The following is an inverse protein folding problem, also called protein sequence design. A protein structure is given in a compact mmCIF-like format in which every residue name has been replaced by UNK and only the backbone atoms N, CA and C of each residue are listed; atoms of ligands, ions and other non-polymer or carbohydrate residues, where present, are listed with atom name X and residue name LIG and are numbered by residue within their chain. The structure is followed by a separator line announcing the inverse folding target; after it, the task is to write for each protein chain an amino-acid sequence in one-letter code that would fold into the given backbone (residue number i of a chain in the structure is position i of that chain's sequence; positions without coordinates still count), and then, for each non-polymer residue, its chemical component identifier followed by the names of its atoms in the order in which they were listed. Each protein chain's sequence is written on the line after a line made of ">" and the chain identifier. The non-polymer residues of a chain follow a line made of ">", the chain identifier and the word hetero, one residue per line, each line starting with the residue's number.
data_IF_588517774250
#
_entry.id   IF_588517774250
#
_cell.length_a   1.000
_cell.length_b   1.000
_cell.length_c   1.000
_cell.angle_alpha   90.00
_cell.angle_beta   90.00
_cell.angle_gamma   90.00
#
_symmetry.space_group_name_H-M   'P 1'
#
loop_
_entity.id
_entity.type
_entity.pdbx_description
1 polymer ?
#
# COMPACT_ATOMS: atom_id res chain seq x y z
N UNK A 1 1.00 16.85 -17.11
CA UNK A 1 0.56 15.72 -16.60
C UNK A 1 -0.50 14.54 -17.03
N UNK A 2 0.35 13.29 -17.15
CA UNK A 2 -0.78 12.16 -17.15
C UNK A 2 -1.87 12.06 -16.35
N UNK A 3 -3.05 12.21 -16.60
CA UNK A 3 -3.97 11.47 -15.57
C UNK A 3 -3.48 9.87 -14.51
N UNK A 4 -2.73 8.82 -15.32
CA UNK A 4 -1.66 8.41 -14.86
C UNK A 4 -0.52 8.67 -14.83
N UNK A 5 0.21 9.45 -14.70
CA UNK A 5 1.66 9.42 -14.53
C UNK A 5 2.35 8.69 -14.80
N UNK A 6 3.45 8.35 -15.23
CA UNK A 6 4.12 7.10 -14.53
C UNK A 6 5.70 7.44 -13.58
N UNK A 7 6.18 6.55 -13.08
CA UNK A 7 7.11 6.78 -12.15
C UNK A 7 8.12 7.74 -12.74
N UNK A 8 8.63 7.92 -14.28
CA UNK A 8 9.38 8.51 -13.91
C UNK A 8 9.27 10.46 -14.13
N UNK A 9 7.86 10.78 -14.46
CA UNK A 9 7.44 11.53 -14.40
C UNK A 9 7.03 12.06 -12.73
N UNK A 10 6.39 11.40 -12.02
CA UNK A 10 6.67 11.54 -10.83
C UNK A 10 7.65 11.57 -9.72
N UNK A 11 9.05 11.26 -10.24
CA UNK A 11 10.42 11.57 -9.80
C UNK A 11 10.70 12.33 -10.24
N UNK A 12 10.42 13.01 -11.48
CA UNK A 12 10.65 14.31 -11.74
C UNK A 12 10.28 15.21 -11.04
N UNK A 13 9.06 15.20 -11.16
CA UNK A 13 8.38 16.15 -10.17
C UNK A 13 8.72 16.36 -8.54
N UNK A 14 9.14 15.12 -7.87
CA UNK A 14 9.47 15.50 -6.45
C UNK A 14 10.83 16.30 -6.89
N UNK A 15 11.64 15.80 -7.53
CA UNK A 15 12.83 16.54 -7.58
C UNK A 15 12.54 17.66 -7.94
N UNK A 16 11.77 18.39 -8.61
CA UNK A 16 11.63 19.62 -9.23
C UNK A 16 11.07 20.79 -7.78
N UNK A 17 10.30 19.47 -7.08
CA UNK A 17 9.47 20.49 -5.84
C UNK A 17 10.61 20.18 -4.72
N UNK A 18 11.77 19.64 -4.60
CA UNK A 18 12.67 19.62 -3.62
C UNK A 18 13.38 20.72 -3.90
N UNK A 19 14.01 20.86 -5.01
CA UNK A 19 15.05 22.12 -5.81
C UNK A 19 13.81 23.16 -5.44
N UNK A 20 12.87 23.58 -5.77
CA UNK A 20 12.37 24.93 -5.55
C UNK A 20 11.72 25.56 -4.39
N UNK A 21 11.99 24.06 -3.23
CA UNK A 21 12.01 24.86 -2.07
C UNK A 21 13.28 24.74 -1.22
N UNK A 22 14.46 24.70 -1.79
CA UNK A 22 15.89 24.33 -0.86
C UNK A 22 15.55 22.87 0.00
N UNK A 23 14.96 21.86 -0.36
CA UNK A 23 14.72 20.93 0.70
C UNK A 23 16.26 20.18 0.19
N UNK A 24 16.89 19.92 -0.22
CA UNK A 24 18.10 19.39 -0.70
C UNK A 24 19.13 19.81 0.52
N UNK A 25 19.17 20.41 1.68
CA UNK A 25 20.15 21.23 2.31
C UNK A 25 19.57 20.91 3.66
N UNK A 26 18.16 20.06 4.02
CA UNK A 26 17.98 19.53 4.70
C UNK A 26 17.77 17.78 5.24
N UNK A 27 17.92 17.07 3.99
CA UNK A 27 17.75 15.85 3.37
C UNK A 27 19.50 15.34 3.45
N UNK A 28 19.49 14.30 4.57
CA UNK A 28 20.85 13.37 4.29
C UNK A 28 20.75 12.47 3.75
N UNK A 29 21.18 12.12 2.48
CA UNK A 29 20.97 10.91 1.47
C UNK A 29 22.19 10.32 2.57
N UNK A 30 21.76 8.83 1.43
CA UNK A 30 22.49 7.44 1.82
C UNK A 30 22.68 7.23 3.56
N UNK A 31 21.80 7.87 4.74
CA UNK A 31 22.13 7.64 5.83
C UNK A 31 20.70 6.67 6.07
N UNK A 32 21.16 5.53 6.81
CA UNK A 32 20.41 4.74 7.20
C UNK A 32 19.89 5.25 8.59
N UNK A 33 18.75 4.69 9.07
CA UNK A 33 18.06 5.14 10.53
C UNK A 33 18.49 3.51 10.91
N UNK A 34 19.49 3.36 12.00
CA UNK A 34 19.53 2.27 12.18
C UNK A 34 18.50 1.92 14.29
N UNK A 35 18.22 2.98 14.98
CA UNK A 35 17.64 2.33 15.87
C UNK A 35 17.03 4.05 16.25
N UNK A 36 16.02 3.92 16.82
CA UNK A 36 15.03 5.42 17.71
C UNK A 36 14.75 4.84 19.05
N UNK A 37 15.49 5.48 19.83
CA UNK A 37 15.28 5.05 21.50
C UNK A 37 14.66 6.24 22.36
N UNK A 38 13.62 6.22 22.86
CA UNK A 38 12.81 6.94 23.81
C UNK A 38 14.10 7.20 25.05
N UNK A 39 14.83 8.47 25.41
CA UNK A 39 14.59 8.61 26.42
C UNK A 39 14.15 8.84 27.62
N UNK A 40 14.37 8.70 28.81
CA UNK A 40 14.14 9.49 30.12
C UNK A 40 13.82 10.37 30.02
N UNK A 41 14.17 11.74 29.40
CA UNK A 41 14.33 13.00 29.35
C UNK A 41 12.87 13.09 28.11
N UNK A 42 12.64 12.48 27.79
CA UNK A 42 11.41 12.53 26.93
C UNK A 42 11.75 12.83 25.59
N UNK A 43 13.02 12.92 24.89
CA UNK A 43 13.88 13.39 24.09
C UNK A 43 14.10 11.69 23.10
N UNK A 44 14.26 11.78 21.78
CA UNK A 44 14.26 10.57 21.19
C UNK A 44 15.99 10.51 20.82
N UNK A 45 16.95 9.52 21.01
CA UNK A 45 18.08 9.15 20.39
C UNK A 45 17.89 8.46 19.17
N UNK A 46 18.62 8.84 18.27
CA UNK A 46 18.67 8.59 16.85
C UNK A 46 19.91 7.68 16.52
N UNK A 47 20.34 7.01 16.33
CA UNK A 47 21.36 6.09 15.85
C UNK A 47 21.07 6.14 14.14
N UNK A 48 21.93 6.91 13.94
CA UNK A 48 22.36 6.58 11.98
C UNK A 48 23.24 5.61 11.34
N UNK A 49 23.43 5.48 10.73
CA UNK A 49 24.67 4.74 9.43
C UNK A 49 25.07 5.28 8.06
N UNK A 50 26.10 5.90 7.99
CA UNK A 50 26.51 6.73 7.47
C UNK A 50 28.14 6.73 6.49
N UNK A 51 28.00 6.14 5.04
CA UNK A 51 29.79 5.18 5.21
C UNK A 51 30.17 4.88 5.73
N UNK A 52 29.22 3.71 6.31
CA UNK A 52 29.63 2.58 7.67
C UNK A 52 30.01 3.16 8.95
N UNK A 53 29.68 4.38 9.00
CA UNK A 53 30.22 4.84 10.11
C UNK A 53 28.60 5.32 11.21
N UNK A 54 28.45 5.39 12.05
CA UNK A 54 27.58 5.15 13.25
C UNK A 54 28.24 6.75 14.04
N UNK A 55 26.22 7.51 13.90
CA UNK A 55 26.11 8.60 14.35
C UNK A 55 25.22 8.61 15.41
N UNK A 56 25.13 9.32 16.48
CA UNK A 56 23.74 9.07 17.22
C UNK A 56 23.74 10.51 17.76
N UNK A 57 22.15 11.40 17.65
CA UNK A 57 21.84 12.56 17.79
C UNK A 57 20.97 12.64 18.40
N UNK A 58 20.40 13.34 19.37
CA UNK A 58 19.66 13.52 20.14
C UNK A 58 18.33 14.92 19.61
N UNK A 59 17.10 14.10 19.37
CA UNK A 59 15.85 14.75 18.95
C UNK A 59 14.44 15.28 19.81
N UNK A 60 13.84 16.56 20.55
CA UNK A 60 12.98 16.48 20.91
C UNK A 60 11.83 15.67 20.60
N UNK A 61 11.55 15.51 19.23
CA UNK A 61 10.36 15.23 18.26
C UNK A 61 10.99 14.41 17.31
N UNK A 62 9.96 13.14 16.98
CA UNK A 62 10.37 12.21 15.69
C UNK A 62 9.33 12.24 14.98
N UNK A 63 9.40 12.43 13.65
CA UNK A 63 8.60 12.31 12.84
C UNK A 63 8.98 10.93 11.35
N UNK A 64 8.05 10.09 11.36
CA UNK A 64 8.32 8.84 11.02
C UNK A 64 7.47 8.93 9.32
N UNK A 65 8.17 9.06 8.49
CA UNK A 65 7.61 9.19 7.22
C UNK A 65 8.22 7.80 6.36
N UNK A 66 8.46 6.40 6.88
CA UNK A 66 9.25 6.03 6.04
C UNK A 66 7.86 4.78 5.33
N UNK A 67 6.86 5.30 5.45
CA UNK A 67 5.82 4.72 4.54
C UNK A 67 5.81 3.43 5.08
N UNK A 68 4.92 2.17 4.30
CA UNK A 68 4.10 1.13 4.59
C UNK A 68 4.24 0.08 3.02
N UNK A 69 5.23 0.51 2.09
CA UNK A 69 5.19 -0.56 1.64
C UNK A 69 6.81 -1.03 1.09
N UNK A 70 7.24 -0.66 2.23
CA UNK A 70 9.06 -1.15 1.72
C UNK A 70 9.51 -2.70 2.33
N UNK A 71 8.76 -2.96 3.23
CA UNK A 71 9.65 -4.50 4.15
C UNK A 71 8.39 -5.65 3.44
N UNK A 72 9.20 -6.52 2.16
CA UNK A 72 8.20 -7.10 1.37
C UNK A 72 8.02 -8.80 2.14
N UNK A 73 6.29 -8.88 2.20
CA UNK A 73 5.66 -10.16 2.90
C UNK A 73 5.82 -11.44 1.74
N UNK A 74 6.41 -12.27 2.32
CA UNK A 74 7.19 -13.31 1.23
C UNK A 74 5.65 -14.24 1.62
N UNK A 75 5.77 -15.09 0.76
CA UNK A 75 4.48 -15.91 0.67
C UNK A 75 4.91 -17.43 1.34
N UNK A 76 4.51 -18.41 2.20
CA UNK A 76 5.10 -19.57 2.84
C UNK A 76 4.31 -20.55 1.79
N UNK A 77 4.96 -21.13 1.10
CA UNK A 77 4.64 -22.86 0.19
C UNK A 77 5.95 -23.88 0.74
N UNK A 78 5.04 -25.06 1.04
CA UNK A 78 5.81 -26.14 1.10
C UNK A 78 6.91 -27.02 0.38
N UNK A 79 7.74 -26.79 0.29
CA UNK A 79 8.84 -27.16 -0.48
C UNK A 79 9.75 -26.33 -0.86
N UNK A 80 10.77 -26.37 -2.05
CA UNK A 80 11.52 -25.37 -2.47
C UNK A 80 11.82 -24.81 -3.82
N UNK A 81 11.82 -23.70 -4.25
CA UNK A 81 11.55 -23.20 -5.83
C UNK A 81 13.19 -23.41 -5.54
N UNK A 82 13.82 -24.12 -7.05
CA UNK A 82 14.87 -23.80 -7.51
C UNK A 82 15.31 -22.97 -9.03
N UNK A 83 14.14 -22.33 -9.17
CA UNK A 83 14.45 -21.27 -10.03
C UNK A 83 14.63 -19.61 -9.63
N UNK A 84 14.71 -18.93 -10.37
CA UNK A 84 14.42 -17.48 -9.95
C UNK A 84 13.54 -16.61 -8.89
N UNK A 85 13.14 -16.61 -7.55
CA UNK A 85 12.53 -16.19 -6.86
C UNK A 85 12.43 -14.70 -6.20
N UNK A 86 11.50 -13.52 -6.16
CA UNK A 86 11.46 -12.04 -6.05
C UNK A 86 10.48 -12.00 -6.08
N UNK A 87 10.49 -10.75 -4.77
CA UNK A 87 9.00 -10.22 -4.43
C UNK A 87 9.31 -9.15 -5.33
N UNK A 88 7.50 -8.55 -5.73
CA UNK A 88 7.26 -7.35 -6.35
C UNK A 88 7.99 -5.81 -6.15
N UNK A 89 8.47 -6.17 -4.73
CA UNK A 89 9.27 -4.84 -4.60
C UNK A 89 11.09 -4.57 -5.22
N UNK A 90 11.18 -6.06 -5.33
CA UNK A 90 12.77 -6.07 -6.57
C UNK A 90 12.74 -5.81 -7.89
N UNK A 91 11.50 -6.13 -8.53
CA UNK A 91 10.89 -6.16 -9.75
C UNK A 91 10.97 -4.80 -10.58
N UNK A 92 11.54 -4.28 -11.17
CA UNK A 92 12.07 -3.08 -11.56
C UNK A 92 11.79 -2.86 -13.27
N UNK A 93 11.61 -4.20 -14.20
CA UNK A 93 11.70 -3.70 -15.61
C UNK A 93 11.52 -5.42 -16.08
N UNK A 94 10.04 -5.40 -17.25
CA UNK A 94 10.58 -6.96 -17.48
C UNK A 94 11.29 -7.69 -18.55
N UNK A 95 12.26 -6.46 -18.75
CA UNK A 95 13.39 -7.40 -19.62
C UNK A 95 13.87 -8.49 -19.23
N UNK A 96 14.42 -8.95 -17.98
CA UNK A 96 15.00 -9.94 -17.03
C UNK A 96 14.01 -11.79 -17.23
N UNK A 97 12.97 -11.24 -17.55
CA UNK A 97 11.98 -11.96 -18.06
C UNK A 97 11.77 -12.70 -19.32
N UNK A 98 12.78 -12.36 -20.32
CA UNK A 98 12.37 -12.40 -21.78
C UNK A 98 12.85 -13.68 -22.33
N UNK A 99 11.47 -14.69 -22.87
CA UNK A 99 11.16 -15.68 -23.26
C UNK A 99 11.46 -16.92 -21.73
N UNK A 100 11.03 -16.77 -20.37
CA UNK A 100 11.02 -17.07 -19.68
C UNK A 100 9.98 -17.82 -19.33
N UNK A 101 9.17 -18.54 -18.94
CA UNK A 101 8.03 -19.10 -17.98
C UNK A 101 8.01 -18.38 -16.80
N UNK A 102 7.00 -17.37 -16.38
CA UNK A 102 6.91 -16.83 -15.28
C UNK A 102 5.38 -16.88 -14.70
N UNK A 103 5.82 -17.41 -12.77
CA UNK A 103 4.40 -17.34 -12.62
C UNK A 103 4.49 -16.36 -11.66
N UNK A 104 3.30 -15.63 -11.80
CA UNK A 104 3.05 -14.08 -11.04
C UNK A 104 2.16 -14.80 -9.32
N UNK A 105 2.57 -14.15 -8.80
CA UNK A 105 1.68 -15.02 -7.70
C UNK A 105 0.77 -13.61 -6.61
N UNK A 106 -0.32 -13.71 -6.64
CA UNK A 106 -1.35 -12.71 -6.07
C UNK A 106 -1.92 -11.88 -7.13
N UNK A 107 -3.45 -11.20 -6.51
CA UNK A 107 -4.57 -10.49 -7.31
C UNK A 107 -4.79 -9.00 -6.48
N UNK A 108 -3.33 -8.44 -6.08
CA UNK A 108 -3.40 -7.32 -6.38
C UNK A 108 -2.94 -6.31 -7.84
N UNK A 109 -2.91 -5.36 -7.06
CA UNK A 109 -2.46 -4.18 -8.27
C UNK A 109 -1.22 -4.51 -8.95
N UNK A 110 -0.48 -4.39 -7.98
CA UNK A 110 0.95 -4.85 -8.18
C UNK A 110 0.90 -6.16 -8.93
N UNK A 111 0.17 -7.54 -8.44
CA UNK A 111 0.13 -8.57 -9.61
C UNK A 111 -0.40 -8.54 -10.72
N UNK A 112 -1.18 -8.07 -10.97
CA UNK A 112 -2.22 -7.62 -12.41
C UNK A 112 -1.24 -6.56 -13.12
N UNK A 113 -0.74 -5.37 -12.58
CA UNK A 113 0.54 -4.77 -13.24
C UNK A 113 1.78 -5.70 -13.71
N UNK A 114 2.30 -5.95 -13.08
CA UNK A 114 3.73 -7.40 -13.13
C UNK A 114 3.08 -8.54 -14.19
N UNK A 115 2.10 -9.10 -14.18
CA UNK A 115 1.56 -9.79 -14.90
C UNK A 115 1.42 -9.39 -16.42
N UNK A 116 0.73 -8.10 -16.62
CA UNK A 116 0.45 -7.69 -17.50
C UNK A 116 1.76 -7.16 -18.33
N UNK A 117 2.70 -6.89 -17.94
CA UNK A 117 4.36 -6.33 -18.13
C UNK A 117 5.23 -7.26 -18.52
N UNK A 118 5.15 -8.44 -17.71
CA UNK A 118 6.08 -9.52 -18.33
C UNK A 118 5.45 -10.59 -18.99
N UNK A 119 3.93 -10.30 -19.19
CA UNK A 119 3.42 -11.28 -20.70
C UNK A 119 3.39 -10.27 -22.19
N UNK A 120 4.33 -9.51 -22.27
CA UNK A 120 4.80 -8.52 -22.69
C UNK A 120 5.88 -8.71 -23.69
N UNK A 121 6.94 -9.72 -22.75
CA UNK A 121 8.44 -10.20 -23.24
C UNK A 121 8.56 -11.54 -22.87
N UNK A 122 7.89 -12.62 -21.89
CA UNK A 122 7.79 -13.75 -21.26
C UNK A 122 7.56 -14.56 -22.66
N UNK A 123 8.42 -15.35 -22.56
CA UNK A 123 7.05 -17.21 -23.39
C UNK A 123 5.93 -17.31 -22.70
N UNK A 124 5.56 -17.38 -21.67
CA UNK A 124 4.55 -17.74 -20.97
C UNK A 124 4.55 -16.90 -19.65
N UNK A 125 3.30 -16.24 -19.80
CA UNK A 125 2.80 -15.74 -18.38
C UNK A 125 1.68 -16.25 -17.61
N UNK A 126 2.10 -16.71 -16.00
CA UNK A 126 1.02 -17.38 -15.50
C UNK A 126 0.64 -16.49 -14.29
N UNK A 127 -0.75 -16.40 -13.63
CA UNK A 127 -1.48 -16.04 -12.28
C UNK A 127 -1.86 -16.40 -11.63
N UNK A 128 -1.19 -16.72 -10.17
CA UNK A 128 -2.47 -17.69 -9.15
C UNK A 128 -2.85 -17.08 -7.92
N UNK A 129 -3.79 -16.91 -8.55
CA UNK A 129 -4.45 -16.67 -6.95
C UNK A 129 -4.97 -17.08 -5.99
N UNK A 130 -4.96 -16.62 -4.99
CA UNK A 130 -5.84 -17.77 -4.06
C UNK A 130 -7.09 -17.11 -3.35
N UNK A 131 -7.93 -16.10 -4.04
CA UNK A 131 -9.13 -15.97 -3.78
C UNK A 131 -9.11 -14.53 -4.76
N UNK A 132 -10.75 -14.77 -5.36
CA UNK A 132 -11.02 -13.52 -6.42
C UNK A 132 -11.11 -12.03 -5.25
N UNK A 133 -10.64 -11.28 -6.95
CA UNK A 133 -10.36 -9.92 -6.37
C UNK A 133 -11.53 -9.21 -7.53
N UNK A 134 -11.37 -7.87 -7.03
CA UNK A 134 -12.81 -6.62 -7.50
C UNK A 134 -11.95 -6.30 -8.50
N UNK A 135 -11.82 -6.46 -10.30
CA UNK A 135 -11.21 -5.81 -11.28
C UNK A 135 -11.76 -4.44 -11.49
N UNK A 136 -11.36 -3.17 -11.50
CA UNK A 136 -12.31 -2.23 -12.22
C UNK A 136 -11.43 -1.59 -13.00
N UNK A 137 -11.74 -1.38 -14.27
CA UNK A 137 -10.73 -0.65 -15.64
C UNK A 137 -10.18 0.95 -14.60
N UNK A 138 -9.14 1.08 -15.27
CA UNK A 138 -8.47 2.95 -14.89
C UNK A 138 -8.94 3.83 -15.23
N UNK A 139 -9.90 3.78 -16.74
CA UNK A 139 -11.11 5.09 -17.14
C UNK A 139 -12.84 3.95 -17.45
N UNK A 140 -13.24 5.00 -16.71
CA UNK A 140 -14.60 4.70 -17.02
C UNK A 140 -15.34 6.08 -17.72
N UNK A 141 -15.55 5.52 -18.74
CA UNK A 141 -16.80 6.90 -19.89
C UNK A 141 -15.62 8.08 -20.13
N UNK A 142 -14.63 7.37 -20.45
CA UNK A 142 -13.14 8.02 -20.94
C UNK A 142 -13.05 9.50 -19.76
N UNK A 143 -12.64 9.07 -18.57
CA UNK A 143 -12.38 9.69 -17.48
C UNK A 143 -11.74 8.43 -16.13
N UNK A 144 -10.67 8.82 -15.60
CA UNK A 144 -10.28 8.50 -14.45
C UNK A 144 -11.21 7.85 -13.67
N UNK A 145 -11.34 6.18 -13.13
CA UNK A 145 -12.04 6.30 -12.01
C UNK A 145 -12.45 6.73 -10.99
N UNK A 146 -11.02 7.32 -10.29
CA UNK A 146 -11.05 7.84 -9.21
C UNK A 146 -12.00 9.11 -9.18
N UNK A 147 -11.50 9.55 -10.19
CA UNK A 147 -12.22 11.17 -10.57
C UNK A 147 -14.25 10.88 -10.94
N UNK A 148 -14.12 9.62 -11.19
CA UNK A 148 -15.40 9.11 -11.43
C UNK A 148 -16.26 8.97 -10.13
N UNK A 149 -15.30 8.07 -9.27
CA UNK A 149 -16.22 7.69 -8.24
C UNK A 149 -16.11 9.18 -7.01
N UNK A 150 -14.98 9.85 -6.96
CA UNK A 150 -14.96 11.07 -6.67
C UNK A 150 -16.63 12.14 -6.80
N UNK A 151 -17.26 12.13 -8.07
CA UNK A 151 -18.58 12.62 -8.07
C UNK A 151 -19.67 12.37 -7.51
N UNK A 152 -19.28 10.97 -7.05
CA UNK A 152 -20.46 10.06 -6.32
C UNK A 152 -20.75 10.10 -4.84
N UNK A 153 -19.66 11.06 -4.48
CA UNK A 153 -19.54 11.36 -3.13
C UNK A 153 -20.75 11.48 -1.90
N UNK A 154 -21.70 12.16 -3.10
CA UNK A 154 -22.78 12.94 -2.35
C UNK A 154 -24.09 11.74 -1.72
N UNK A 155 -23.22 10.45 -2.58
CA UNK A 155 -24.20 9.37 -2.29
C UNK A 155 -24.10 8.43 -0.98
N UNK A 156 -24.31 7.78 -0.17
CA UNK A 156 -24.54 7.06 0.80
C UNK A 156 -23.07 5.88 0.38
N UNK A 157 -22.29 5.38 1.21
CA UNK A 157 -21.25 4.65 0.58
C UNK A 157 -21.99 3.50 0.53
N UNK A 158 -22.41 3.00 0.88
CA UNK A 158 -23.77 1.63 0.52
C UNK A 158 -23.97 1.80 -1.03
N UNK A 159 -24.46 3.02 -1.19
CA UNK A 159 -25.09 2.99 -2.62
C UNK A 159 -24.05 3.17 -3.82
N UNK A 160 -22.55 3.59 -3.54
CA UNK A 160 -21.25 3.93 -4.44
C UNK A 160 -20.88 2.72 -4.67
N UNK A 161 -21.30 1.90 -3.39
CA UNK A 161 -20.91 0.61 -3.47
C UNK A 161 -20.99 -0.51 -4.30
N UNK A 162 -22.55 -0.78 -4.13
CA UNK A 162 -23.84 -1.31 -4.71
C UNK A 162 -23.37 -1.07 -6.53
N UNK A 163 -23.30 0.72 -6.69
CA UNK A 163 -23.21 1.10 -8.38
C UNK A 163 -22.24 0.97 -8.47
N UNK A 164 -21.01 0.82 -7.98
CA UNK A 164 -19.55 0.41 -8.46
C UNK A 164 -19.42 -0.66 -8.95
N UNK A 165 -19.97 -2.01 -8.00
CA UNK A 165 -20.22 -3.14 -8.31
C UNK A 165 -20.96 -3.73 -9.25
N UNK A 166 -21.86 -3.01 -9.56
CA UNK A 166 -23.02 -3.42 -10.92
C UNK A 166 -22.28 -2.97 -12.17
N UNK A 167 -21.55 -1.38 -12.25
CA UNK A 167 -20.50 -1.08 -13.54
C UNK A 167 -19.86 -2.47 -13.66
N UNK A 168 -18.92 -2.23 -12.25
CA UNK A 168 -17.56 -3.49 -12.40
C UNK A 168 -18.36 -4.76 -13.50
N UNK A 169 -19.41 -5.13 -12.47
CA UNK A 169 -19.64 -7.02 -13.31
C UNK A 169 -20.77 -6.49 -15.30
N UNK A 170 -21.15 -5.33 -15.42
CA UNK A 170 -21.65 -5.04 -16.56
C UNK A 170 -20.64 -4.88 -17.52
N UNK A 171 -18.86 -4.30 -17.02
CA UNK A 171 -17.98 -3.75 -17.58
C UNK A 171 -17.60 -5.09 -18.31
N UNK A 172 -16.94 -5.87 -16.76
CA UNK A 172 -16.18 -7.14 -16.89
C UNK A 172 -16.68 -8.14 -16.84
N UNK A 173 -17.61 -8.66 -16.69
CA UNK A 173 -18.83 -10.10 -16.16
C UNK A 173 -18.52 -10.70 -15.22
N UNK A 174 -18.60 -11.83 -15.23
CA UNK A 174 -18.01 -12.87 -14.10
C UNK A 174 -16.36 -13.42 -14.09
N UNK A 175 -15.48 -13.07 -12.96
CA UNK A 175 -14.56 -13.79 -12.93
C UNK A 175 -13.75 -15.14 -13.41
N UNK A 176 -15.13 -15.74 -13.65
CA UNK A 176 -15.33 -17.46 -13.85
C UNK A 176 -14.97 -17.69 -15.31
N UNK A 177 -15.31 -16.36 -16.52
CA UNK A 177 -15.17 -16.89 -17.60
C UNK A 177 -13.50 -15.93 -18.13
N UNK A 178 -13.46 -15.67 -17.20
CA UNK A 178 -11.29 -15.66 -17.41
C UNK A 178 -11.25 -16.74 -16.61
N UNK A 179 -11.34 -17.68 -15.77
CA UNK A 179 -10.34 -18.71 -15.66
C UNK A 179 -10.15 -18.58 -13.95
N UNK A 180 -10.57 -17.05 -13.49
CA UNK A 180 -10.31 -16.32 -12.38
C UNK A 180 -11.53 -16.73 -10.43
N UNK A 181 -11.14 -16.96 -9.89
CA UNK A 181 -11.87 -17.12 -8.87
C UNK A 181 -12.86 -16.29 -8.09
N UNK A 182 -14.06 -16.03 -8.23
CA UNK A 182 -14.90 -15.07 -7.62
C UNK A 182 -14.46 -14.54 -6.39
N UNK A 183 -15.17 -13.27 -6.42
CA UNK A 183 -14.66 -12.51 -4.92
C UNK A 183 -15.85 -13.05 -4.19
N UNK A 184 -15.92 -13.35 -2.74
CA UNK A 184 -15.83 -14.01 -1.45
C UNK A 184 -16.83 -12.98 -1.02
N UNK A 185 -16.62 -11.54 -1.44
CA UNK A 185 -17.51 -10.37 -0.55
C UNK A 185 -17.52 -9.42 -1.46
N UNK A 186 -18.58 -8.29 -0.77
CA UNK A 186 -19.29 -7.25 -1.24
C UNK A 186 -18.21 -6.32 -1.83
N UNK A 187 -18.51 -5.43 -3.00
CA UNK A 187 -17.66 -4.49 -3.16
C UNK A 187 -17.86 -3.10 -2.35
N UNK A 188 -16.26 -3.19 -1.94
CA UNK A 188 -15.42 -1.91 -0.55
C UNK A 188 -15.09 -2.63 0.31
N UNK A 189 -15.61 -3.69 0.56
CA UNK A 189 -15.36 -4.95 1.65
C UNK A 189 -13.81 -4.75 1.49
N UNK A 190 -13.11 -4.61 0.44
CA UNK A 190 -11.94 -4.66 -0.44
C UNK A 190 -10.98 -3.49 -0.76
N UNK A 191 -9.90 -3.44 -0.93
CA UNK A 191 -9.25 -2.70 -1.93
C UNK A 191 -9.43 -3.16 -3.77
N UNK A 192 -10.22 -2.76 -4.17
CA UNK A 192 -10.65 -3.38 -6.01
C UNK A 192 -9.22 -2.54 -6.21
N UNK A 193 -8.99 -3.78 -7.00
CA UNK A 193 -7.71 -3.75 -8.17
C UNK A 193 -8.00 -3.18 -9.46
N UNK A 194 -7.26 -1.90 -9.49
CA UNK A 194 -6.94 -1.23 -10.64
C UNK A 194 -6.69 -1.45 -12.16
N UNK A 195 -7.31 -1.67 -12.87
CA UNK A 195 -6.47 -2.66 -14.02
C UNK A 195 -7.21 -2.68 -15.34
N UNK A 196 -7.16 -2.22 -16.70
CA UNK A 196 -8.12 -2.38 -17.72
C UNK A 196 -7.34 -3.05 -18.52
N UNK A 197 -5.93 -3.43 -18.50
CA UNK A 197 -5.45 -4.80 -19.05
C UNK A 197 -5.33 -6.76 -18.76
N UNK A 198 -5.51 -6.76 -17.83
CA UNK A 198 -5.43 -8.17 -17.48
C UNK A 198 -6.60 -8.93 -18.07
N UNK A 199 -7.60 -8.72 -17.80
CA UNK A 199 -8.66 -9.40 -18.41
C UNK A 199 -8.80 -9.24 -20.02
N UNK A 200 -7.84 -8.47 -20.60
CA UNK A 200 -7.84 -8.46 -21.75
C UNK A 200 -6.53 -9.18 -22.52
N UNK A 201 -5.78 -9.10 -21.52
CA UNK A 201 -4.76 -10.15 -21.99
C UNK A 201 -4.55 -11.88 -21.38
N UNK A 202 -5.44 -12.04 -20.54
CA UNK A 202 -6.38 -13.19 -20.51
C UNK A 202 -6.63 -13.94 -21.74
N UNK A 203 -8.10 -13.07 -21.97
CA UNK A 203 -8.70 -13.62 -22.84
C UNK A 203 -7.58 -13.96 -24.80
N UNK A 204 -6.94 -13.30 -24.91
CA UNK A 204 -5.88 -13.14 -25.55
C UNK A 204 -4.72 -14.33 -25.35
N UNK A 205 -5.46 -15.25 -24.29
CA UNK A 205 -4.22 -16.13 -23.99
C UNK A 205 -2.59 -15.96 -23.52
N UNK A 206 -2.49 -14.49 -23.39
CA UNK A 206 -0.87 -14.03 -22.88
C UNK A 206 -0.61 -14.25 -21.68
N UNK A 207 -2.03 -14.40 -20.65
CA UNK A 207 -1.59 -14.69 -19.44
C UNK A 207 -2.72 -15.84 -19.11
N UNK A 208 -2.01 -16.82 -18.65
CA UNK A 208 -2.71 -17.94 -18.23
C UNK A 208 -3.08 -18.33 -16.43
N UNK A 209 -4.13 -17.98 -15.96
CA UNK A 209 -4.49 -18.02 -14.41
C UNK A 209 -4.31 -19.45 -14.40
N UNK A 210 -4.14 -19.82 -12.76
CA UNK A 210 -3.75 -21.24 -12.23
C UNK A 210 -4.36 -20.68 -10.81
N UNK A 211 -4.91 -21.89 -10.36
CA UNK A 211 -5.05 -21.67 -8.93
C UNK A 211 -3.96 -21.32 -7.67
N UNK A 212 -4.84 -21.47 -6.55
CA UNK A 212 -3.82 -21.41 -5.48
C UNK A 212 -2.34 -22.42 -5.48
N UNK A 213 -1.39 -22.63 -5.18
CA UNK A 213 -0.29 -22.94 -5.31
C UNK A 213 -0.53 -24.13 -3.75
N UNK A 214 -0.29 -25.38 -4.18
CA UNK A 214 -0.17 -26.36 -3.17
C UNK A 214 1.70 -26.31 -2.75
N UNK A 215 2.13 -26.47 -3.78
CA UNK A 215 3.77 -27.25 -3.16
C UNK A 215 4.63 -26.41 -4.32
N UNK A 216 5.82 -26.24 -3.82
CA UNK A 216 6.80 -26.05 -4.80
C UNK A 216 7.58 -27.35 -4.78
N UNK A 217 8.32 -28.39 -5.87
CA UNK A 217 9.27 -28.97 -6.01
C UNK A 217 10.11 -28.58 -7.55
N UNK A 218 11.57 -28.54 -6.80
CA UNK A 218 12.11 -27.60 -7.62
C UNK A 218 12.13 -26.80 -8.81
N UNK A 219 12.01 -26.93 -9.90
CA UNK A 219 11.36 -26.08 -11.11
C UNK A 219 10.06 -26.16 -11.11
N UNK A 220 9.37 -27.21 -10.56
CA UNK A 220 7.90 -27.54 -10.73
C UNK A 220 7.08 -27.19 -9.64
N UNK A 221 5.55 -26.09 -10.34
CA UNK A 221 4.71 -25.80 -9.08
C UNK A 221 3.76 -26.61 -9.41
N UNK A 222 3.13 -27.52 -8.24
CA UNK A 222 2.15 -27.72 -7.95
C UNK A 222 0.99 -27.05 -7.60
N UNK A 223 -0.38 -27.21 -7.73
CA UNK A 223 -1.21 -26.38 -7.90
C UNK A 223 -2.76 -27.06 -6.92
N UNK A 224 -3.46 -26.42 -6.14
CA UNK A 224 -4.35 -27.17 -5.41
C UNK A 224 -5.62 -27.69 -6.65
N UNK A 225 -5.62 -27.38 -7.51
CA UNK A 225 -6.48 -28.24 -8.61
C UNK A 225 -6.08 -29.41 -9.54
N UNK A 226 -4.90 -29.77 -8.57
CA UNK A 226 -4.38 -30.98 -8.99
C UNK A 226 -3.33 -31.01 -10.30
N UNK A 227 -3.46 -29.46 -10.90
CA UNK A 227 -2.15 -29.35 -11.93
C UNK A 227 -0.96 -28.98 -11.81
N UNK A 228 0.17 -29.33 -12.22
CA UNK A 228 1.53 -28.72 -12.18
C UNK A 228 2.32 -28.28 -13.25
N UNK A 229 2.88 -27.16 -13.23
CA UNK A 229 3.67 -26.74 -14.46
C UNK A 229 5.31 -26.51 -13.83
N UNK A 230 5.84 -26.72 -15.19
CA UNK A 230 7.74 -26.21 -14.50
C UNK A 230 7.94 -24.32 -15.12
N UNK A 231 8.49 -23.51 -14.34
CA UNK A 231 8.62 -21.80 -14.22
C UNK A 231 10.26 -22.14 -13.88
N UNK A 232 10.73 -21.11 -15.22
CA UNK A 232 11.87 -19.66 -14.72
C UNK A 232 11.86 -19.40 -13.28
N UNK A 233 10.73 -18.34 -13.45
CA UNK A 233 10.72 -17.56 -12.63
C UNK A 233 9.16 -17.20 -11.83
N UNK A 234 9.82 -17.29 -10.75
CA UNK A 234 8.48 -16.55 -10.14
C UNK A 234 8.47 -15.57 -9.36
N UNK A 235 7.09 -14.30 -9.28
CA UNK A 235 7.36 -12.91 -8.79
C UNK A 235 6.11 -12.59 -7.62
N UNK A 236 6.50 -13.22 -6.27
CA UNK A 236 5.47 -12.83 -5.66
C UNK A 236 4.86 -11.14 -5.17
N UNK A 237 3.74 -11.16 -5.66
CA UNK A 237 2.97 -10.12 -5.69
C UNK A 237 1.98 -10.17 -4.32
N UNK A 238 2.73 -10.39 -2.91
CA UNK A 238 2.02 -10.65 -1.76
C UNK A 238 2.11 -9.84 -1.09
N UNK A 239 2.39 -8.11 -1.13
CA UNK A 239 2.34 -7.23 -0.66
C UNK A 239 3.14 -6.72 0.77
N UNK A 240 3.11 -5.98 1.50
CA UNK A 240 4.05 -5.71 2.53
C UNK A 240 3.52 -5.77 4.14
N UNK A 241 4.75 -5.79 4.68
CA UNK A 241 4.28 -5.67 6.03
C UNK A 241 4.50 -4.61 7.21
N UNK A 242 4.13 -3.97 7.89
CA UNK A 242 4.30 -2.57 8.87
C UNK A 242 4.81 -2.56 9.41
N UNK A 243 6.22 -2.34 8.76
CA UNK A 243 7.36 -2.56 9.98
C UNK A 243 8.07 -1.44 9.53
N UNK A 244 8.55 -0.94 11.25
CA UNK A 244 9.48 0.21 12.36
C UNK A 244 10.41 -0.57 12.32
N UNK A 245 11.27 -1.11 11.31
CA UNK A 245 13.25 -2.12 11.68
C UNK A 245 13.71 -1.14 13.27
N UNK A 246 13.57 0.00 13.67
CA UNK A 246 14.40 1.30 13.47
C UNK A 246 13.66 1.60 15.32
N UNK A 247 12.45 0.99 15.32
CA UNK A 247 11.97 1.02 16.98
C UNK A 247 11.96 -0.93 17.31
N UNK A 248 12.52 -0.82 18.96
CA UNK A 248 12.93 -1.91 19.63
C UNK A 248 10.97 -2.37 19.29
N UNK A 249 10.98 -4.14 19.16
CA UNK A 249 9.85 -4.63 19.00
C UNK A 249 8.99 -4.50 20.40
N UNK A 250 9.34 -4.20 21.03
CA UNK A 250 8.66 -4.24 22.66
C UNK A 250 7.98 -3.13 23.10
N UNK A 251 8.89 -1.71 22.22
CA UNK A 251 8.60 -0.37 22.07
C UNK A 251 7.49 -0.28 20.84
N UNK A 252 7.23 -0.79 19.75
CA UNK A 252 6.46 -0.52 18.60
C UNK A 252 6.43 -1.34 18.24
N UNK A 253 5.45 -2.45 17.80
CA UNK A 253 5.25 -2.80 17.12
C UNK A 253 3.93 -2.75 16.26
N UNK A 254 3.82 -2.53 14.84
CA UNK A 254 2.93 -2.89 13.93
C UNK A 254 2.76 -3.78 12.79
N UNK A 255 3.82 -4.67 12.74
CA UNK A 255 3.42 -6.00 11.98
C UNK A 255 2.01 -6.75 12.18
N UNK A 256 2.21 -6.59 13.65
CA UNK A 256 1.07 -7.42 13.72
C UNK A 256 0.02 -6.56 14.79
N UNK A 257 -1.21 -7.09 14.68
CA UNK A 257 -2.25 -6.40 15.48
C UNK A 257 -3.04 -4.82 15.03
N UNK A 258 -3.44 -4.42 15.71
CA UNK A 258 -4.18 -3.19 15.38
C UNK A 258 -3.34 -1.84 15.57
N UNK A 259 -3.42 -1.02 14.23
CA UNK A 259 -2.29 0.57 14.85
C UNK A 259 -3.66 1.72 15.06
N UNK A 260 -3.56 1.76 16.92
CA UNK A 260 -3.90 2.79 17.32
C UNK A 260 -3.58 3.97 17.52
N UNK A 261 -3.35 4.50 15.87
CA UNK A 261 -2.42 6.06 15.51
C UNK A 261 -4.18 6.81 15.45
N UNK A 262 -4.16 8.05 16.62
CA UNK A 262 -5.47 8.99 16.33
C UNK A 262 -4.95 9.81 14.75
N UNK A 263 -5.69 10.01 13.74
CA UNK A 263 -5.58 9.92 12.35
C UNK A 263 -4.86 9.43 11.86
N UNK A 264 -4.29 8.70 12.14
CA UNK A 264 -3.16 7.60 11.34
C UNK A 264 -1.78 8.01 11.49
N UNK A 265 -1.56 9.52 12.62
CA UNK A 265 -0.30 10.17 13.19
C UNK A 265 -0.21 10.29 14.28
N UNK A 266 -0.84 10.20 15.20
CA UNK A 266 -1.04 10.59 16.59
C UNK A 266 -0.64 9.34 17.92
N UNK A 267 0.46 9.09 18.28
CA UNK A 267 0.17 7.88 19.36
C UNK A 267 -0.48 8.12 20.59
N UNK A 268 -0.92 7.27 21.11
CA UNK A 268 -1.99 7.42 22.86
C UNK A 268 -0.56 8.43 23.52
N UNK A 269 0.64 7.51 23.63
CA UNK A 269 0.68 7.72 24.94
C UNK A 269 1.95 9.13 24.74
N UNK A 270 2.89 8.89 23.75
CA UNK A 270 3.80 9.59 22.80
C UNK A 270 3.27 10.95 22.20
N UNK A 271 3.31 12.18 22.72
CA UNK A 271 2.82 13.48 22.38
C UNK A 271 3.52 14.04 21.28
N UNK A 272 5.37 13.79 21.30
CA UNK A 272 6.37 13.58 20.19
C UNK A 272 7.03 12.98 19.38
N UNK A 273 5.56 12.03 18.92
CA UNK A 273 5.54 11.02 18.01
C UNK A 273 4.78 10.90 17.07
N UNK A 274 5.06 11.03 15.74
CA UNK A 274 4.60 11.13 14.81
C UNK A 274 4.39 10.46 13.45
N UNK A 275 3.96 10.22 12.69
CA UNK A 275 3.48 9.34 11.51
C UNK A 275 2.97 10.24 10.17
N UNK A 276 3.39 10.34 9.77
CA UNK A 276 3.25 10.81 8.31
C UNK A 276 2.82 9.74 6.76
N UNK A 277 1.62 9.50 6.20
CA UNK A 277 1.58 8.55 4.95
C UNK A 277 1.27 7.37 6.11
N UNK A 278 1.00 6.93 7.38
CA UNK A 278 0.55 5.38 7.57
C UNK A 278 -1.00 5.46 7.31
N UNK A 279 -1.12 5.58 6.35
CA UNK A 279 -2.63 5.20 5.94
C UNK A 279 -2.76 5.16 5.02
N UNK A 280 -3.81 4.29 3.93
CA UNK A 280 -4.01 3.62 2.80
C UNK A 280 -5.18 4.18 2.20
N UNK A 281 -5.88 5.10 1.23
CA UNK A 281 -6.70 5.61 0.86
C UNK A 281 -7.16 5.02 -0.20
N UNK A 282 -8.58 4.76 -0.45
CA UNK A 282 -8.62 4.42 -1.97
C UNK A 282 -8.50 5.58 -2.94
N UNK A 283 -7.67 5.71 -3.69
CA UNK A 283 -6.67 7.09 -4.16
C UNK A 283 -5.62 7.38 -3.71
N UNK A 284 -5.19 8.36 -4.29
CA UNK A 284 -3.56 9.32 -3.82
C UNK A 284 -3.70 9.16 -2.61
N UNK A 285 -2.62 8.85 -1.85
CA UNK A 285 -2.16 9.43 -0.26
C UNK A 285 -1.39 10.68 -0.38
N UNK A 286 -0.91 11.51 -1.51
CA UNK A 286 -0.14 12.57 -1.22
C UNK A 286 -1.20 13.79 -0.58
N UNK A 287 -2.46 14.15 -0.56
CA UNK A 287 -3.66 15.07 -0.18
C UNK A 287 -4.16 14.76 1.53
N UNK A 288 -3.73 13.20 1.48
CA UNK A 288 -3.92 12.94 3.11
C UNK A 288 -2.42 13.89 3.91
N UNK A 289 -1.61 12.95 3.52
CA UNK A 289 0.29 13.45 3.76
C UNK A 289 0.09 14.57 3.77
N UNK A 290 -0.21 15.52 2.89
CA UNK A 290 -0.03 17.20 3.40
C UNK A 290 -0.49 17.66 4.52
N UNK A 291 -2.01 17.39 4.23
CA UNK A 291 -2.55 17.95 5.76
C UNK A 291 -2.23 17.33 6.64
N UNK A 292 -1.77 16.07 7.10
CA UNK A 292 -0.74 15.69 7.97
C UNK A 292 0.23 16.31 8.50
N UNK A 293 0.90 16.25 7.67
CA UNK A 293 2.38 17.63 7.12
C UNK A 293 1.83 18.83 8.32
N UNK A 294 1.33 19.61 7.75
CA UNK A 294 0.64 20.72 8.08
C UNK A 294 0.45 20.52 9.82
N UNK A 295 -0.80 19.29 10.40
CA UNK A 295 -0.94 19.64 11.44
C UNK A 295 -0.22 19.10 12.08
N UNK A 296 0.62 18.38 11.65
CA UNK A 296 2.45 17.72 12.70
C UNK A 296 2.90 18.85 12.78
N UNK A 297 3.15 19.77 11.71
CA UNK A 297 3.88 21.18 12.13
C UNK A 297 3.29 22.33 12.74
N UNK A 298 2.03 21.70 13.09
CA UNK A 298 0.90 22.97 13.94
C UNK A 298 1.43 22.41 15.37
N UNK A 299 1.34 21.06 15.26
CA UNK A 299 1.58 20.52 16.65
C UNK A 299 2.90 20.31 17.49
N UNK A 300 4.40 20.19 16.75
CA UNK A 300 5.56 20.87 17.19
C UNK A 300 5.66 22.78 17.11
N UNK A 301 4.63 22.92 16.61
CA UNK A 301 4.76 24.85 16.86
C UNK A 301 4.22 25.06 17.85
N UNK A 302 3.53 23.52 19.23
CA UNK A 302 2.83 23.98 20.10
C UNK A 302 1.68 24.78 19.88
N UNK A 303 0.98 25.18 18.39
CA UNK A 303 -0.06 26.17 18.02
C UNK A 303 -1.76 25.01 17.79
N UNK A 304 -1.39 23.36 17.62
CA UNK A 304 -2.52 22.50 17.73
C UNK A 304 -2.24 21.90 19.12
N UNK A 305 -3.60 21.80 20.14
CA UNK A 305 -3.34 21.59 21.54
C UNK A 305 -3.13 20.05 21.43
N UNK A 306 -3.20 19.11 22.02
CA UNK A 306 -3.27 17.66 21.96
C UNK A 306 -4.47 17.44 22.68
N UNK A 307 -5.71 16.78 22.36
CA UNK A 307 -6.79 16.22 23.08
C UNK A 307 -6.43 15.65 24.19
N UNK A 308 -6.90 16.01 25.36
CA UNK A 308 -6.31 14.94 26.80
C UNK A 308 -7.01 13.62 26.76
N UNK A 309 -8.12 13.09 25.98
CA UNK A 309 -8.85 12.24 25.67
C UNK A 309 -7.75 11.28 24.19
N UNK A 310 -6.84 11.14 24.02
CA UNK A 310 -6.05 11.33 22.90
C UNK A 310 -5.92 9.24 23.02
N UNK A 311 -5.67 8.93 24.18
CA UNK A 311 -5.92 7.15 24.05
C UNK A 311 -7.48 6.94 23.68
N UNK A 312 -8.52 7.41 24.10
CA UNK A 312 -9.70 6.96 23.52
C UNK A 312 -9.84 7.33 22.11
N UNK A 313 -9.79 8.09 21.42
CA UNK A 313 -9.40 8.49 19.99
C UNK A 313 -8.87 7.89 19.38
N UNK A 314 -7.37 6.94 19.83
CA UNK A 314 -6.49 5.97 19.06
C UNK A 314 -7.48 4.57 19.51
N UNK A 315 -8.00 4.10 20.53
CA UNK A 315 -9.02 3.55 20.53
C UNK A 315 -10.26 3.09 19.18
N UNK A 316 -11.04 4.73 19.60
CA UNK A 316 -11.84 4.86 18.66
C UNK A 316 -11.64 4.00 16.80
N UNK A 317 -10.02 4.24 16.53
CA UNK A 317 -10.02 4.60 15.38
C UNK A 317 -9.90 2.97 14.82
N UNK A 318 -9.52 2.02 15.96
CA UNK A 318 -9.46 1.04 15.91
C UNK A 318 -10.93 0.02 15.75
N UNK A 319 -11.67 0.47 16.60
CA UNK A 319 -12.88 -0.02 17.03
C UNK A 319 -14.45 0.16 16.21
N UNK A 320 -13.99 1.54 15.71
CA UNK A 320 -15.11 2.06 15.11
C UNK A 320 -14.23 2.55 13.69
N UNK A 321 -13.74 1.79 13.15
CA UNK A 321 -12.88 2.62 11.71
C UNK A 321 -14.22 3.16 10.38
N UNK A 322 -14.16 4.38 10.01
CA UNK A 322 -14.57 5.28 9.11
C UNK A 322 -15.34 4.23 8.02
N UNK A 323 -14.10 2.87 7.57
CA UNK A 323 -14.92 2.01 6.59
C UNK A 323 -14.39 0.68 7.37
N UNK A 324 -15.46 -0.29 6.94
CA UNK A 324 -15.79 -1.52 7.85
C UNK A 324 -15.11 -2.70 6.62
N UNK A 325 -13.87 -2.87 6.32
CA UNK A 325 -13.09 -3.94 5.81
C UNK A 325 -13.16 -5.21 6.28
N UNK A 326 -13.12 -6.35 5.49
CA UNK A 326 -12.36 -7.96 6.26
C UNK A 326 -11.16 -7.76 6.75
N UNK A 327 -11.21 -8.27 7.90
CA UNK A 327 -9.77 -8.06 8.74
C UNK A 327 -8.50 -8.91 8.09
N UNK A 328 -8.22 -7.92 7.82
CA UNK A 328 -6.95 -8.63 6.81
C UNK A 328 -5.40 -7.60 7.45
N UNK A 329 -4.21 -8.02 7.39
CA UNK A 329 -3.11 -7.33 7.15
C UNK A 329 -2.99 -6.06 6.58
N UNK A 330 -3.47 -6.46 5.42
CA UNK A 330 -3.54 -5.01 4.40
C UNK A 330 -4.85 -4.04 4.27
N UNK A 331 -5.84 -4.33 5.47
CA UNK A 331 -6.82 -3.53 5.88
C UNK A 331 -6.12 -2.13 6.93
N UNK A 332 -5.76 -3.27 7.77
CA UNK A 332 -5.37 -2.37 9.21
C UNK A 332 -5.49 -0.45 9.30
N UNK A 333 -4.69 -0.12 8.02
CA UNK A 333 -4.53 1.49 7.91
C UNK A 333 -5.75 2.26 6.69
N UNK A 334 -6.36 1.36 6.65
CA UNK A 334 -7.35 1.69 5.33
C UNK A 334 -8.27 2.62 5.81
N UNK A 335 -8.59 3.78 5.45
CA UNK A 335 -9.34 5.39 5.67
C UNK A 335 -10.07 5.19 4.41
N UNK A 336 -11.41 5.30 4.52
CA UNK A 336 -12.12 6.44 4.02
C UNK A 336 -11.67 7.82 3.23
N UNK A 337 -11.57 8.00 2.10
CA UNK A 337 -10.04 9.22 1.44
C UNK A 337 -10.77 10.13 2.06
N UNK A 338 -12.04 10.81 1.59
CA UNK A 338 -13.23 11.95 2.06
C UNK A 338 -12.99 12.10 2.80
N UNK A 339 -13.75 11.78 4.04
CA UNK A 339 -13.96 11.64 5.42
C UNK A 339 -12.52 12.23 6.05
N UNK A 340 -11.31 11.19 5.74
CA UNK A 340 -9.91 11.01 6.42
C UNK A 340 -9.80 12.78 5.99
N UNK A 341 -9.55 13.15 4.73
CA UNK A 341 -9.28 14.22 4.72
C UNK A 341 -10.53 15.46 5.40
N UNK A 342 -11.67 15.41 5.36
CA UNK A 342 -12.41 16.53 6.54
C UNK A 342 -11.96 16.58 8.19
N UNK A 343 -11.78 15.22 8.60
CA UNK A 343 -10.99 15.15 9.52
C UNK A 343 -9.72 15.92 10.07
N UNK A 344 -8.55 15.79 9.19
CA UNK A 344 -7.38 15.99 9.43
C UNK A 344 -7.79 17.75 8.87
N UNK A 345 -8.73 18.39 7.80
CA UNK A 345 -8.68 19.83 7.96
C UNK A 345 -9.85 20.04 9.16
N UNK A 346 -10.55 19.51 9.65
CA UNK A 346 -11.38 19.95 10.75
C UNK A 346 -10.22 20.50 12.07
N UNK A 347 -9.31 19.56 12.25
CA UNK A 347 -8.39 19.72 13.34
C UNK A 347 -7.61 21.27 12.86
N UNK A 348 -7.29 21.07 11.93
CA UNK A 348 -6.02 22.48 11.52
C UNK A 348 -6.81 23.72 11.62
N UNK A 349 -8.36 23.58 10.88
CA UNK A 349 -9.01 24.71 11.18
C UNK A 349 -9.63 25.30 12.65
N UNK A 350 -9.14 24.24 13.56
CA UNK A 350 -9.31 24.48 15.43
C UNK A 350 -8.56 25.60 15.09
N UNK A 351 -7.09 25.17 15.15
CA UNK A 351 -6.02 26.34 15.34
C UNK A 351 -6.02 27.79 14.90
N UNK A 352 -6.94 27.82 13.26
CA UNK A 352 -6.65 28.74 12.91
C UNK A 352 -7.99 29.85 13.16
N UNK A 353 -8.91 29.32 14.29
CA UNK A 353 -9.81 29.96 14.85
C UNK A 353 -9.70 30.80 16.18
N UNK A 354 -8.42 30.89 16.95
CA UNK A 354 -7.92 30.95 18.20
C UNK A 354 -6.53 32.30 17.93
#
# INVERSE_FOLDING_TARGET
>A
MSDYPSHQELRNYFQSYARHFNLYDFIQFNTLVKSCVRLPSNDWEVTTIKNEKEHVEIFTDLVVCNGHHWEPKYPSYPGNFTGEFLHSHQYKKAAPFANKKVLVIGGGNSACDVAVETSRVSAKTYLSWRRGYRIIPKFLMGKPTDVFATKMTFLPIYLRNLLAGFIAHINNGSNKIYGLPEPDHKFGATHPTINSELLYKIRHGKIKPKSEIDRFEGKTIYFKDSSCEQFDSVIACTGFELAHPFFDKNFLNYTEGPVPLYLKMFHAEYDNLYFIGMFQPLGCIWPGAEQQSILATLALKGLWKRPSNMKDLCVREVTNPHMKQINTSRHRITVDFHQFLKDLKKQIKKVKKI
#
